data_IF_349412193764
#
_entry.id   IF_349412193764
#
_cell.length_a   1.000
_cell.length_b   1.000
_cell.length_c   1.000
_cell.angle_alpha   90.00
_cell.angle_beta   90.00
_cell.angle_gamma   90.00
#
_symmetry.space_group_name_H-M   'P 1'
#
loop_
_entity.id
_entity.type
_entity.pdbx_description
1 polymer ?
#
# COMPACT_ATOMS: atom_id res chain seq x y z
N UNK A 1 -2.85 -5.70 -17.37
CA UNK A 1 -2.80 -5.82 -16.21
C UNK A 1 -3.16 -7.36 -16.21
N UNK A 2 -2.63 -8.56 -15.62
CA UNK A 2 -2.79 -9.76 -16.10
C UNK A 2 -4.00 -10.43 -15.23
N UNK A 3 -4.16 -9.63 -13.90
CA UNK A 3 -5.14 -9.87 -12.91
C UNK A 3 -6.66 -9.86 -13.32
N UNK A 4 -7.56 -10.72 -12.93
CA UNK A 4 -9.43 -10.74 -13.49
C UNK A 4 -9.47 -8.98 -13.28
N UNK A 5 -10.88 -8.45 -13.90
CA UNK A 5 -11.09 -7.58 -13.60
C UNK A 5 -11.96 -6.76 -12.25
N UNK A 6 -12.01 -8.32 -11.58
CA UNK A 6 -12.75 -8.01 -10.29
C UNK A 6 -12.08 -7.99 -9.20
N UNK A 7 -10.89 -8.68 -9.34
CA UNK A 7 -9.88 -8.75 -8.45
C UNK A 7 -9.43 -7.62 -7.39
N UNK A 8 -8.94 -6.09 -8.39
CA UNK A 8 -8.98 -5.19 -7.39
C UNK A 8 -10.01 -4.87 -7.04
N UNK A 9 -10.90 -4.86 -7.60
CA UNK A 9 -12.26 -4.42 -6.77
C UNK A 9 -12.39 -4.68 -5.16
N UNK A 10 -12.64 -6.22 -5.51
CA UNK A 10 -12.28 -6.92 -4.11
C UNK A 10 -11.45 -6.73 -3.05
N UNK A 11 -10.51 -5.95 -3.61
CA UNK A 11 -8.64 -5.92 -2.55
C UNK A 11 -8.95 -4.51 -2.00
N UNK A 12 -9.61 -3.54 -2.84
CA UNK A 12 -10.52 -2.37 -2.27
C UNK A 12 -10.83 -2.42 -1.53
N UNK A 13 -12.48 -3.09 -1.73
CA UNK A 13 -13.56 -3.14 -0.62
C UNK A 13 -12.97 -3.95 0.68
N UNK A 14 -12.34 -4.84 0.63
CA UNK A 14 -11.42 -5.81 2.02
C UNK A 14 -10.91 -4.70 2.84
N UNK A 15 -10.13 -3.58 2.26
CA UNK A 15 -9.48 -2.84 2.91
C UNK A 15 -10.03 -1.87 3.65
N UNK A 16 -11.28 -1.48 2.88
CA UNK A 16 -12.47 -0.29 3.70
C UNK A 16 -13.05 -0.91 4.63
N UNK A 17 -13.41 -2.13 4.71
CA UNK A 17 -14.33 -2.68 5.76
C UNK A 17 -13.23 -3.56 6.75
N UNK A 18 -12.46 -4.05 6.68
CA UNK A 18 -11.88 -4.68 7.79
C UNK A 18 -11.63 -4.01 8.75
N UNK A 19 -11.50 -2.67 9.01
CA UNK A 19 -11.44 -2.10 10.50
C UNK A 19 -12.75 -1.47 11.07
N UNK A 20 -13.88 -1.67 9.94
CA UNK A 20 -15.15 -1.08 10.27
C UNK A 20 -15.65 -1.55 12.04
N UNK A 21 -15.44 -2.78 12.55
CA UNK A 21 -15.46 -3.13 13.88
C UNK A 21 -14.81 -2.64 14.90
N UNK A 22 -13.73 -2.17 14.58
CA UNK A 22 -12.96 -1.12 15.65
C UNK A 22 -12.91 0.32 15.36
N UNK A 23 -14.23 1.29 14.71
CA UNK A 23 -14.98 1.99 14.72
C UNK A 23 -13.54 2.77 13.81
N UNK A 24 -12.86 2.12 13.20
CA UNK A 24 -11.98 3.08 12.33
C UNK A 24 -12.59 2.92 11.20
N UNK A 25 -11.75 4.24 10.41
CA UNK A 25 -12.51 4.78 8.82
C UNK A 25 -11.41 4.25 7.74
N UNK A 26 -11.03 3.59 6.58
CA UNK A 26 -9.71 3.32 5.88
C UNK A 26 -10.49 3.85 4.84
N UNK A 27 -9.78 4.66 4.53
CA UNK A 27 -9.67 5.49 2.76
C UNK A 27 -8.69 5.06 1.87
N UNK A 28 -9.78 4.39 0.70
CA UNK A 28 -8.36 4.51 -0.62
C UNK A 28 -8.75 5.40 -1.56
N UNK A 29 -7.38 5.88 -1.60
CA UNK A 29 -7.75 7.04 -2.81
C UNK A 29 -7.34 6.51 -3.90
N UNK A 30 -6.02 6.46 -4.59
CA UNK A 30 -6.03 5.91 -6.43
C UNK A 30 -4.88 4.77 -6.31
N UNK A 31 -5.62 3.68 -7.20
CA UNK A 31 -4.71 2.63 -6.95
C UNK A 31 -3.56 2.57 -8.28
N UNK A 32 -2.56 3.19 -7.83
CA UNK A 32 -1.09 3.71 -8.71
C UNK A 32 -0.63 2.67 -9.25
N UNK A 33 0.06 2.54 -10.51
CA UNK A 33 0.65 1.68 -11.42
C UNK A 33 2.08 1.07 -10.94
N UNK A 34 2.18 0.09 -11.46
CA UNK A 34 3.73 -0.68 -10.61
C UNK A 34 5.05 0.04 -11.07
N UNK A 35 4.90 1.37 -11.97
CA UNK A 35 6.03 2.10 -11.65
C UNK A 35 6.24 2.92 -10.49
N UNK A 36 5.44 3.48 -10.01
CA UNK A 36 4.77 3.64 -8.41
C UNK A 36 5.35 3.20 -7.57
N UNK A 37 4.86 1.67 -7.75
CA UNK A 37 4.72 0.80 -6.42
C UNK A 37 6.33 0.33 -6.41
N UNK A 38 7.16 0.18 -7.67
CA UNK A 38 8.27 0.57 -7.66
C UNK A 38 9.30 1.33 -7.35
N UNK A 39 9.01 2.76 -6.98
CA UNK A 39 9.55 4.18 -6.28
C UNK A 39 9.11 3.99 -4.83
N UNK A 40 8.03 3.36 -4.44
CA UNK A 40 7.76 3.46 -2.95
C UNK A 40 8.59 2.23 -2.29
N UNK A 41 8.86 0.89 -3.01
CA UNK A 41 9.59 -0.29 -2.61
C UNK A 41 11.21 0.59 -2.13
N UNK A 42 11.57 1.67 -3.45
CA UNK A 42 13.05 2.04 -3.30
C UNK A 42 13.19 3.33 -1.80
N UNK A 43 12.23 4.45 -2.24
CA UNK A 43 11.98 4.98 -0.83
C UNK A 43 11.76 4.48 0.28
N UNK A 44 11.30 3.65 0.40
CA UNK A 44 11.56 2.57 2.02
C UNK A 44 12.34 2.10 2.10
N UNK A 45 13.58 1.71 1.17
CA UNK A 45 14.56 0.96 1.11
C UNK A 45 15.67 2.20 1.64
N UNK A 46 15.61 3.22 1.13
CA UNK A 46 16.44 4.33 1.44
C UNK A 46 16.48 4.93 2.57
N UNK A 47 14.68 5.04 3.11
CA UNK A 47 14.40 5.87 4.53
C UNK A 47 14.76 4.58 5.68
N UNK A 48 14.81 3.08 5.44
CA UNK A 48 15.19 1.91 6.20
C UNK A 48 16.77 2.73 6.45
N UNK A 49 17.93 2.57 5.36
CA UNK A 49 18.96 2.63 5.84
C UNK A 49 19.52 3.69 6.26
N UNK A 50 18.90 5.13 6.14
CA UNK A 50 19.24 6.33 6.54
C UNK A 50 19.00 6.46 7.87
N UNK A 51 17.69 5.84 8.39
CA UNK A 51 17.13 5.74 9.65
C UNK A 51 17.99 4.83 10.62
N UNK A 52 18.32 3.55 10.27
CA UNK A 52 18.33 2.51 11.07
C UNK A 52 20.06 2.09 10.93
N UNK A 53 20.29 2.08 9.54
CA UNK A 53 21.83 1.84 9.05
C UNK A 53 22.90 2.68 9.83
N UNK A 54 22.76 4.16 10.37
CA UNK A 54 23.53 4.94 10.69
C UNK A 54 23.48 4.32 12.07
N UNK A 55 23.10 4.27 12.75
CA UNK A 55 22.90 3.94 14.37
C UNK A 55 24.22 3.23 14.32
N UNK A 56 25.36 2.79 14.21
CA UNK A 56 26.37 2.05 14.11
C UNK A 56 27.54 2.96 14.17
#
# INVERSE_FOLDING_TARGET
SELPPHTMKEIVRFFQDYKALEHKNVTIEDLLGKEYAYKVIQESLELYQSTFANLI
#
